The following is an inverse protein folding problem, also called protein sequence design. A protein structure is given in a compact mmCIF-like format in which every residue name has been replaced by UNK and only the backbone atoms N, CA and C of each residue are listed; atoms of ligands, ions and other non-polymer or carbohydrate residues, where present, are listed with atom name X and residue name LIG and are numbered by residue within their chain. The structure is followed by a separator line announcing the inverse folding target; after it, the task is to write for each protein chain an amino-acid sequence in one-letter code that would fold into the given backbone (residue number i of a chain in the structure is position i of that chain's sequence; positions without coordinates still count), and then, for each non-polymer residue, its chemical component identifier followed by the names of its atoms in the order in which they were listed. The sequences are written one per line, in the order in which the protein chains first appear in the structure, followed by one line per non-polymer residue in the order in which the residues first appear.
data_IF_655967121781
#
_entry.id   IF_655967121781
#
_cell.length_a   1.000
_cell.length_b   1.000
_cell.length_c   1.000
_cell.angle_alpha   90.00
_cell.angle_beta   90.00
_cell.angle_gamma   90.00
#
_symmetry.space_group_name_H-M   'P 1'
#
loop_
_entity.id
_entity.type
_entity.pdbx_description
1 polymer ?
#
# COMPACT_ATOMS: atom_id res chain seq x y z
N UNK A 1 -38.15 -31.80 8.83
CA UNK A 1 -37.03 -32.04 7.75
C UNK A 1 -34.82 -32.30 8.41
N UNK A 2 -34.99 -31.33 9.25
CA UNK A 2 -33.17 -32.31 9.44
C UNK A 2 -33.15 -33.23 10.19
N UNK A 3 -34.47 -33.83 10.94
CA UNK A 3 -34.24 -35.23 11.92
C UNK A 3 -34.15 -36.17 10.89
N UNK A 4 -34.90 -35.89 9.76
CA UNK A 4 -34.43 -37.35 8.32
C UNK A 4 -33.36 -36.64 7.64
N UNK A 5 -32.69 -36.02 7.36
CA UNK A 5 -31.47 -35.74 7.26
C UNK A 5 -30.30 -36.43 7.68
N UNK A 6 -30.39 -36.11 8.90
CA UNK A 6 -29.51 -36.94 9.96
C UNK A 6 -29.69 -38.39 9.80
N UNK A 7 -30.66 -39.15 9.42
CA UNK A 7 -30.45 -40.66 9.65
C UNK A 7 -30.03 -40.87 7.78
N UNK A 8 -29.98 -39.91 7.25
CA UNK A 8 -30.13 -40.68 5.95
C UNK A 8 -28.74 -40.20 6.02
N UNK A 9 -28.16 -39.31 5.92
CA UNK A 9 -26.51 -38.97 6.49
C UNK A 9 -25.45 -40.36 7.35
N UNK A 10 -25.98 -40.28 8.27
CA UNK A 10 -25.55 -41.24 9.02
C UNK A 10 -25.68 -43.08 8.59
N UNK A 11 -26.67 -43.12 7.50
CA UNK A 11 -26.44 -44.40 6.43
C UNK A 11 -25.86 -44.56 5.45
N UNK A 12 -25.40 -43.08 5.20
CA UNK A 12 -24.24 -42.83 3.77
C UNK A 12 -23.20 -42.77 4.69
N UNK A 13 -23.09 -42.54 5.55
CA UNK A 13 -21.49 -42.61 5.99
C UNK A 13 -21.29 -44.19 6.43
N UNK A 14 -22.28 -44.73 7.43
CA UNK A 14 -22.16 -46.63 7.40
C UNK A 14 -21.78 -47.39 5.84
N UNK A 15 -22.60 -46.94 5.25
CA UNK A 15 -22.18 -47.03 3.20
C UNK A 15 -20.53 -46.47 2.78
N UNK A 16 -20.35 -45.66 3.08
CA UNK A 16 -19.09 -45.99 2.67
C UNK A 16 -17.50 -46.32 3.17
N UNK A 17 -18.14 -47.03 4.73
CA UNK A 17 -16.93 -47.62 5.05
C UNK A 17 -17.35 -49.21 4.76
N UNK A 18 -18.44 -49.81 4.04
CA UNK A 18 -18.58 -50.80 3.73
C UNK A 18 -18.24 -51.41 2.69
N UNK A 19 -17.76 -50.48 1.58
CA UNK A 19 -17.14 -50.92 0.52
C UNK A 19 -18.01 -50.69 -0.75
N UNK A 20 -18.52 -49.57 -0.26
CA UNK A 20 -19.69 -48.76 -1.65
C UNK A 20 -18.57 -48.16 -2.60
N UNK A 21 -19.10 -48.30 -3.87
CA UNK A 21 -18.13 -47.55 -4.98
C UNK A 21 -18.24 -46.13 -4.61
N UNK A 22 -17.43 -45.41 -4.28
CA UNK A 22 -16.77 -43.79 -4.00
C UNK A 22 -17.67 -42.90 -5.18
N UNK A 23 -18.40 -43.52 -5.77
CA UNK A 23 -18.94 -42.34 -7.06
C UNK A 23 -20.40 -42.47 -6.36
N UNK A 24 -20.90 -43.17 -6.48
CA UNK A 24 -22.25 -43.61 -6.29
C UNK A 24 -22.60 -43.11 -4.73
N UNK A 25 -21.46 -43.30 -3.82
CA UNK A 25 -21.93 -42.10 -2.19
C UNK A 25 -21.79 -40.52 -2.58
N UNK A 26 -20.59 -40.07 -3.55
CA UNK A 26 -20.49 -38.74 -3.64
C UNK A 26 -22.11 -38.19 -4.78
N UNK A 27 -22.24 -38.94 -5.57
CA UNK A 27 -23.66 -38.49 -6.04
C UNK A 27 -24.93 -38.65 -5.22
N UNK A 28 -24.63 -39.54 -3.91
CA UNK A 28 -26.12 -39.26 -2.78
C UNK A 28 -25.92 -38.28 -2.52
N UNK A 29 -24.64 -37.47 -1.95
CA UNK A 29 -24.31 -36.21 -0.99
C UNK A 29 -24.76 -35.14 -1.69
N UNK A 30 -24.34 -35.17 -3.06
CA UNK A 30 -24.43 -34.09 -4.07
C UNK A 30 -26.29 -34.27 -4.38
N UNK A 31 -26.73 -35.55 -4.36
CA UNK A 31 -28.09 -35.09 -3.94
C UNK A 31 -28.75 -34.32 -3.37
N UNK A 32 -28.36 -34.66 -2.11
CA UNK A 32 -29.36 -34.11 -0.49
C UNK A 32 -28.80 -33.27 -0.42
N UNK A 33 -27.40 -32.24 -1.02
CA UNK A 33 -26.95 -31.22 -0.85
C UNK A 33 -28.38 -30.39 -1.56
N UNK A 34 -28.53 -30.49 -3.07
CA UNK A 34 -29.35 -30.11 -3.51
C UNK A 34 -30.71 -29.99 -3.66
N UNK A 35 -31.34 -31.08 -2.79
CA UNK A 35 -32.72 -31.32 -2.09
C UNK A 35 -32.35 -30.14 -0.62
N UNK A 36 -31.30 -30.36 -0.03
CA UNK A 36 -31.38 -29.47 1.25
C UNK A 36 -31.53 -27.66 0.78
N UNK A 37 -31.02 -27.78 -0.48
CA UNK A 37 -30.56 -26.15 -0.89
C UNK A 37 -31.92 -25.56 -1.63
N UNK A 38 -32.88 -26.73 -2.66
CA UNK A 38 -34.34 -26.42 -3.09
C UNK A 38 -35.51 -25.90 -2.12
N UNK A 39 -35.08 -26.93 -0.71
CA UNK A 39 -36.06 -27.15 0.08
C UNK A 39 -36.21 -25.74 0.89
N UNK A 40 -35.33 -24.83 0.85
CA UNK A 40 -35.28 -23.74 0.94
C UNK A 40 -35.78 -23.44 3.32
N UNK A 41 -36.19 -22.11 3.20
CA UNK A 41 -36.97 -21.88 4.55
C UNK A 41 -36.14 -21.61 5.78
N UNK A 42 -36.51 -21.52 6.96
CA UNK A 42 -36.22 -21.52 8.11
C UNK A 42 -35.48 -22.83 8.74
N UNK A 43 -35.59 -23.61 8.32
CA UNK A 43 -34.54 -24.83 8.29
C UNK A 43 -33.49 -25.47 7.50
N UNK A 44 -32.86 -24.18 6.47
CA UNK A 44 -32.18 -24.48 5.74
C UNK A 44 -30.78 -24.12 6.59
N UNK A 45 -30.31 -23.31 7.54
CA UNK A 45 -29.55 -23.45 8.27
C UNK A 45 -28.84 -24.72 9.15
N UNK A 46 -29.82 -25.40 10.11
CA UNK A 46 -29.94 -26.38 10.47
C UNK A 46 -29.44 -27.70 9.77
N UNK A 47 -30.11 -27.57 8.55
CA UNK A 47 -30.18 -28.86 7.63
C UNK A 47 -28.69 -28.75 7.51
N UNK A 48 -28.29 -27.56 6.57
CA UNK A 48 -26.79 -27.51 6.20
C UNK A 48 -25.73 -27.61 7.18
N UNK A 49 -26.03 -27.46 8.45
CA UNK A 49 -25.09 -27.48 9.77
C UNK A 49 -24.91 -28.65 10.00
N UNK A 50 -26.15 -29.76 10.15
CA UNK A 50 -26.11 -31.09 9.97
C UNK A 50 -25.26 -31.79 8.79
N UNK A 51 -25.23 -31.31 7.48
CA UNK A 51 -24.66 -31.90 6.37
C UNK A 51 -23.46 -32.00 6.75
N UNK A 52 -23.04 -30.30 7.10
CA UNK A 52 -20.90 -29.96 6.92
C UNK A 52 -20.87 -31.19 8.16
N UNK A 53 -21.61 -31.28 9.66
CA UNK A 53 -20.96 -31.96 10.88
C UNK A 53 -20.90 -33.73 10.31
N UNK A 54 -21.84 -34.01 9.33
CA UNK A 54 -22.06 -35.10 9.01
C UNK A 54 -20.60 -35.66 7.71
N UNK A 55 -20.36 -34.75 6.94
CA UNK A 55 -19.18 -34.66 6.04
C UNK A 55 -18.11 -34.51 6.80
N UNK A 56 -17.61 -33.74 7.88
CA UNK A 56 -16.36 -33.71 8.46
C UNK A 56 -16.17 -34.81 9.49
N UNK A 57 -17.17 -35.94 9.49
CA UNK A 57 -17.44 -37.00 10.64
C UNK A 57 -15.75 -37.68 9.84
N UNK A 58 -14.60 -38.50 11.23
CA UNK A 58 -13.68 -39.63 10.84
C UNK A 58 -14.58 -40.70 9.82
N UNK A 59 -15.56 -40.70 10.09
CA UNK A 59 -15.82 -41.88 9.06
C UNK A 59 -16.35 -41.97 8.12
N UNK A 60 -16.40 -41.00 7.29
CA UNK A 60 -16.17 -40.01 5.74
C UNK A 60 -15.03 -40.69 5.52
N UNK A 61 -14.92 -41.50 4.03
CA UNK A 61 -13.49 -41.15 3.24
C UNK A 61 -13.33 -39.61 3.05
N UNK A 62 -11.54 -39.58 3.34
CA UNK A 62 -11.60 -38.12 3.38
C UNK A 62 -11.79 -37.47 1.60
N UNK A 63 -11.46 -38.20 0.65
CA UNK A 63 -11.51 -37.94 -0.81
C UNK A 63 -13.09 -37.51 -1.16
N UNK A 64 -13.86 -37.84 -0.50
CA UNK A 64 -15.74 -37.71 -0.87
C UNK A 64 -15.81 -36.47 0.20
N UNK A 65 -15.19 -36.34 1.17
CA UNK A 65 -15.29 -34.72 2.03
C UNK A 65 -14.78 -34.03 1.81
N UNK A 66 -13.84 -33.85 0.83
CA UNK A 66 -12.92 -32.83 0.53
C UNK A 66 -13.33 -32.47 -1.36
N UNK A 67 -14.36 -33.52 -1.84
CA UNK A 67 -14.92 -33.18 -3.08
C UNK A 67 -16.34 -32.51 -3.00
N UNK A 68 -17.07 -32.69 -2.00
CA UNK A 68 -18.07 -32.44 -1.54
C UNK A 68 -18.26 -31.43 -0.59
N UNK A 69 -17.28 -30.80 -0.57
CA UNK A 69 -16.63 -29.58 0.37
C UNK A 69 -16.61 -28.51 -0.47
N UNK A 70 -15.49 -28.78 -1.60
CA UNK A 70 -15.49 -28.25 -2.82
C UNK A 70 -16.90 -28.10 -3.80
N UNK A 71 -17.75 -29.00 -3.79
CA UNK A 71 -19.42 -28.45 -4.31
C UNK A 71 -19.93 -27.78 -3.43
N UNK A 72 -20.30 -27.88 -2.44
CA UNK A 72 -20.70 -27.38 -1.15
C UNK A 72 -20.42 -25.72 -1.15
N UNK A 73 -19.01 -25.14 -1.56
CA UNK A 73 -18.63 -23.88 -1.51
C UNK A 73 -19.02 -23.13 -2.87
N UNK A 74 -19.04 -23.95 -3.90
CA UNK A 74 -19.21 -23.67 -4.78
C UNK A 74 -21.37 -22.90 -4.78
N UNK A 75 -22.18 -23.87 -4.22
CA UNK A 75 -22.98 -23.49 -4.06
C UNK A 75 -23.61 -22.46 -2.92
N UNK A 76 -22.20 -22.32 -2.11
CA UNK A 76 -22.41 -20.54 -0.76
C UNK A 76 -22.69 -19.53 -1.92
N UNK A 77 -21.97 -19.52 -2.95
CA UNK A 77 -22.27 -18.23 -3.71
C UNK A 77 -23.68 -18.08 -4.37
N UNK A 78 -24.34 -19.00 -4.22
CA UNK A 78 -25.95 -18.83 -4.30
C UNK A 78 -26.84 -18.65 -3.31
N UNK A 79 -26.45 -18.83 -2.09
CA UNK A 79 -27.33 -18.21 -0.89
C UNK A 79 -27.12 -17.04 -0.57
N UNK A 80 -28.62 -16.28 0.24
CA UNK A 80 -28.18 -15.13 0.81
C UNK A 80 -27.15 -14.55 2.00
N UNK A 81 -26.46 -14.09 1.86
CA UNK A 81 -25.50 -13.54 2.47
C UNK A 81 -25.52 -14.18 3.88
N UNK A 82 -26.33 -13.67 4.62
CA UNK A 82 -26.66 -14.02 6.34
C UNK A 82 -26.50 -15.30 6.31
N UNK A 83 -27.03 -16.13 5.06
CA UNK A 83 -27.18 -17.36 5.50
C UNK A 83 -25.78 -18.55 5.12
N UNK A 84 -25.15 -17.58 3.78
CA UNK A 84 -23.76 -18.13 3.96
C UNK A 84 -22.38 -18.06 4.52
N UNK A 85 -22.76 -16.73 5.36
CA UNK A 85 -21.75 -16.50 6.48
C UNK A 85 -21.77 -17.02 7.37
N UNK A 86 -23.72 -17.72 8.45
CA UNK A 86 -23.46 -17.90 9.01
C UNK A 86 -23.05 -19.80 9.10
N UNK A 87 -23.48 -20.58 7.65
CA UNK A 87 -22.84 -21.61 7.35
C UNK A 87 -20.90 -21.75 7.24
N UNK A 88 -20.79 -20.52 6.53
CA UNK A 88 -19.61 -20.69 6.55
C UNK A 88 -18.45 -20.59 7.80
N UNK A 89 -19.10 -19.63 8.98
CA UNK A 89 -18.45 -19.61 10.06
C UNK A 89 -18.39 -21.20 10.95
N UNK A 90 -19.46 -21.52 10.35
CA UNK A 90 -19.98 -22.88 11.82
C UNK A 90 -18.85 -24.45 10.29
N UNK A 91 -18.68 -24.08 9.38
CA UNK A 91 -18.04 -25.10 8.72
C UNK A 91 -16.57 -24.68 8.85
N UNK A 92 -16.05 -23.88 9.10
CA UNK A 92 -14.65 -23.12 9.76
C UNK A 92 -14.13 -23.58 11.00
N UNK A 93 -15.55 -23.45 11.94
CA UNK A 93 -15.12 -24.06 13.16
C UNK A 93 -15.08 -25.67 13.20
N UNK A 94 -16.40 -26.39 12.58
CA UNK A 94 -16.08 -27.64 12.65
C UNK A 94 -14.59 -28.34 12.22
N UNK A 95 -13.87 -27.57 10.82
CA UNK A 95 -12.91 -28.13 10.47
C UNK A 95 -11.63 -27.74 11.28
N UNK A 96 -11.63 -26.80 12.07
CA UNK A 96 -10.42 -26.32 12.94
C UNK A 96 -9.47 -27.00 12.96
N UNK A 97 -9.80 -28.19 13.74
CA UNK A 97 -9.18 -29.30 14.43
C UNK A 97 -8.08 -30.85 13.06
N UNK A 98 -9.01 -30.11 11.89
CA UNK A 98 -8.29 -30.49 10.70
C UNK A 98 -7.71 -30.32 9.11
N UNK A 99 -7.73 -28.98 9.87
CA UNK A 99 -7.16 -27.57 8.71
C UNK A 99 -6.46 -28.31 7.77
N UNK A 100 -5.20 -28.91 7.98
CA UNK A 100 -4.30 -29.52 7.21
C UNK A 100 -4.79 -30.46 6.23
N UNK A 101 -6.14 -31.39 6.21
CA UNK A 101 -6.79 -32.02 5.39
C UNK A 101 -7.78 -31.61 4.89
N UNK A 102 -7.75 -30.08 5.22
CA UNK A 102 -9.24 -29.42 3.86
C UNK A 102 -8.86 -28.14 3.27
N UNK A 103 -7.10 -27.93 3.27
CA UNK A 103 -6.80 -26.72 3.49
C UNK A 103 -7.50 -25.74 2.34
N UNK A 104 -7.41 -26.45 1.00
CA UNK A 104 -7.99 -25.79 -0.70
C UNK A 104 -9.43 -25.02 -0.20
N UNK A 105 -10.58 -26.60 0.64
CA UNK A 105 -12.11 -26.22 1.14
C UNK A 105 -11.81 -24.95 1.93
N UNK A 106 -10.71 -24.25 3.02
CA UNK A 106 -11.01 -23.70 4.17
C UNK A 106 -10.54 -22.42 3.26
N UNK A 107 -9.15 -22.34 2.07
CA UNK A 107 -9.48 -20.96 1.66
C UNK A 107 -10.05 -20.88 0.85
N UNK A 108 -10.70 -21.55 0.30
CA UNK A 108 -12.25 -20.78 -0.88
C UNK A 108 -13.51 -20.65 -0.26
N UNK A 109 -13.73 -21.30 1.41
CA UNK A 109 -14.85 -20.60 2.01
C UNK A 109 -14.62 -19.52 2.84
N UNK A 110 -13.27 -19.28 3.10
CA UNK A 110 -12.28 -18.15 3.66
C UNK A 110 -12.73 -17.25 2.43
N UNK A 111 -12.17 -17.20 1.13
CA UNK A 111 -12.17 -16.15 0.70
C UNK A 111 -14.02 -15.60 0.02
N UNK A 112 -15.01 -16.74 0.47
CA UNK A 112 -16.29 -16.09 -0.19
C UNK A 112 -16.70 -15.09 1.35
N UNK A 113 -16.68 -16.15 2.12
CA UNK A 113 -16.56 -15.40 3.44
C UNK A 113 -16.12 -14.01 3.51
N UNK A 114 -14.85 -13.80 3.10
CA UNK A 114 -14.39 -12.18 2.61
C UNK A 114 -14.91 -11.61 1.79
N UNK A 115 -15.26 -11.84 0.60
CA UNK A 115 -16.24 -11.27 -0.30
C UNK A 115 -17.25 -11.35 0.08
N UNK A 116 -18.35 -11.44 1.18
CA UNK A 116 -19.14 -11.19 1.82
C UNK A 116 -18.94 -9.96 2.61
N UNK A 117 -18.00 -10.22 3.87
CA UNK A 117 -17.63 -9.26 4.40
C UNK A 117 -16.97 -7.51 3.48
N UNK A 118 -16.83 -7.83 2.34
CA UNK A 118 -16.21 -6.67 1.46
C UNK A 118 -17.40 -5.95 1.28
N UNK A 119 -18.20 -6.69 0.55
CA UNK A 119 -19.22 -6.17 0.28
C UNK A 119 -20.46 -5.17 1.09
N UNK A 120 -20.28 -5.42 2.76
CA UNK A 120 -20.65 -4.97 3.67
C UNK A 120 -20.23 -4.20 4.10
N UNK A 121 -18.82 -3.68 3.76
CA UNK A 121 -17.83 -2.59 4.26
C UNK A 121 -17.08 -2.94 5.19
N UNK A 122 -17.09 -4.18 5.82
CA UNK A 122 -16.73 -4.71 7.25
C UNK A 122 -14.76 -5.17 7.13
N UNK A 123 -14.43 -4.38 6.53
CA UNK A 123 -12.68 -5.02 5.78
C UNK A 123 -11.91 -5.05 7.04
N UNK A 124 -12.07 -4.36 8.26
CA UNK A 124 -11.37 -5.49 9.24
C UNK A 124 -11.67 -7.09 9.31
N UNK A 125 -12.70 -7.16 9.46
CA UNK A 125 -13.24 -8.63 9.48
C UNK A 125 -12.76 -9.61 8.32
N UNK A 126 -13.23 -8.63 6.81
CA UNK A 126 -12.73 -9.50 5.63
C UNK A 126 -11.41 -9.73 5.58
N UNK A 127 -10.01 -8.80 6.23
CA UNK A 127 -8.84 -8.92 6.37
C UNK A 127 -8.41 -10.61 7.46
N UNK A 128 -9.47 -10.29 8.50
CA UNK A 128 -8.60 -11.27 9.43
C UNK A 128 -9.07 -13.03 9.03
N UNK A 129 -10.21 -12.28 8.26
CA UNK A 129 -10.83 -14.07 7.89
C UNK A 129 -9.52 -14.44 6.22
N UNK A 130 -9.10 -13.20 5.62
CA UNK A 130 -7.99 -14.17 4.79
C UNK A 130 -6.72 -14.11 5.36
N UNK A 131 -6.36 -13.33 6.45
CA UNK A 131 -5.19 -13.83 7.57
C UNK A 131 -5.36 -15.34 7.90
N UNK A 132 -6.27 -15.98 7.96
CA UNK A 132 -6.53 -17.43 8.57
C UNK A 132 -6.02 -18.10 7.32
N UNK A 133 -5.60 -18.23 5.75
CA UNK A 133 -5.67 -19.37 5.09
C UNK A 133 -4.38 -19.58 5.11
N UNK A 134 -3.95 -20.62 5.13
CA UNK A 134 -2.07 -21.29 5.80
C UNK A 134 -1.57 -21.29 4.22
N UNK A 135 -1.41 -20.26 3.85
CA UNK A 135 -0.63 -19.79 2.66
C UNK A 135 1.40 -20.31 2.47
N UNK A 136 1.81 -20.69 3.63
CA UNK A 136 2.87 -20.33 4.01
C UNK A 136 3.06 -21.88 4.94
N UNK A 137 1.98 -22.17 5.90
CA UNK A 137 2.55 -23.19 6.87
C UNK A 137 1.88 -24.56 6.34
N UNK A 138 0.94 -24.40 5.12
CA UNK A 138 0.03 -25.83 4.60
C UNK A 138 0.61 -26.67 4.07
N UNK A 139 0.39 -27.86 3.93
CA UNK A 139 0.91 -29.11 3.14
C UNK A 139 0.58 -28.50 1.36
N UNK A 140 -0.04 -27.71 1.29
CA UNK A 140 -0.67 -27.42 -0.30
C UNK A 140 0.60 -25.99 -0.74
N UNK A 141 1.43 -26.76 -1.48
CA UNK A 141 1.68 -25.55 -2.56
C UNK A 141 0.94 -24.98 -3.02
N UNK A 142 0.72 -23.73 -2.25
CA UNK A 142 -0.28 -21.80 -3.88
C UNK A 142 1.30 -21.90 -4.48
N UNK A 143 0.39 -21.24 -5.80
CA UNK A 143 1.23 -20.75 -7.16
C UNK A 143 1.80 -19.60 -5.99
N UNK A 144 3.10 -18.39 -6.80
CA UNK A 144 3.48 -17.49 -6.07
C UNK A 144 2.50 -16.22 -6.70
N UNK A 145 1.54 -16.71 -7.52
CA UNK A 145 0.44 -15.64 -8.43
C UNK A 145 -0.38 -15.47 -6.96
N UNK A 146 -1.02 -16.39 -6.58
CA UNK A 146 -2.19 -16.74 -5.90
C UNK A 146 -1.67 -16.55 -4.71
N UNK A 147 -0.36 -16.18 -3.87
CA UNK A 147 0.09 -15.91 -2.49
C UNK A 147 0.06 -14.32 -3.01
N UNK A 148 0.54 -13.98 -3.85
CA UNK A 148 0.56 -12.36 -4.08
C UNK A 148 -0.82 -11.48 -4.06
N UNK A 149 -1.73 -12.61 -4.85
CA UNK A 149 -3.12 -11.84 -4.89
C UNK A 149 -3.94 -11.98 -3.58
N UNK A 150 -3.46 -13.13 -2.64
CA UNK A 150 -4.34 -13.28 -1.45
C UNK A 150 -3.13 -11.97 -0.49
N UNK A 151 -2.08 -11.74 -0.03
CA UNK A 151 -1.47 -10.96 0.15
C UNK A 151 -2.37 -9.00 0.06
N UNK A 152 -1.63 -9.28 -1.26
CA UNK A 152 -2.86 -7.63 -1.92
C UNK A 152 -3.98 -7.54 -1.58
N UNK A 153 -4.96 -8.36 -1.44
CA UNK A 153 -6.29 -8.20 -1.07
C UNK A 153 -6.21 -8.14 0.42
N UNK A 154 -5.60 -8.71 1.60
CA UNK A 154 -5.09 -8.16 2.59
C UNK A 154 -5.07 -6.81 3.01
N UNK A 155 -3.75 -6.82 2.22
CA UNK A 155 -3.05 -5.37 2.19
C UNK A 155 -4.68 -4.32 2.07
N UNK A 156 -4.96 -4.39 0.75
CA UNK A 156 -6.12 -3.70 0.21
C UNK A 156 -7.25 -3.37 1.44
N UNK A 157 -7.43 -4.39 1.69
CA UNK A 157 -8.92 -4.32 2.99
C UNK A 157 -8.10 -3.41 4.32
N UNK A 158 -7.16 -3.75 4.80
CA UNK A 158 -6.20 -3.00 5.91
C UNK A 158 -6.20 -1.30 5.68
N UNK A 159 -6.23 -1.36 4.59
CA UNK A 159 -5.89 -0.06 4.06
C UNK A 159 -7.32 0.65 3.82
N UNK A 160 -8.39 0.32 3.77
CA UNK A 160 -9.91 0.67 3.94
C UNK A 160 -10.37 1.14 5.10
N UNK A 161 -9.58 0.04 6.08
CA UNK A 161 -9.23 0.06 7.46
C UNK A 161 -8.85 1.12 8.43
N UNK A 162 -8.08 1.76 7.46
CA UNK A 162 -7.14 2.94 7.64
C UNK A 162 -5.76 1.77 8.90
N UNK A 163 -5.97 0.72 8.50
CA UNK A 163 -4.89 0.07 9.50
C UNK A 163 -3.34 -0.14 8.43
N UNK A 164 -2.49 1.11 8.34
CA UNK A 164 -1.36 1.14 7.22
C UNK A 164 -0.65 0.41 7.96
N UNK A 165 -0.40 -0.08 9.56
CA UNK A 165 0.74 -0.91 10.06
C UNK A 165 0.73 -2.50 9.68
N UNK A 166 -0.57 -3.05 9.30
CA UNK A 166 -0.64 -4.19 8.90
C UNK A 166 -0.83 -4.00 7.75
N UNK A 167 -1.31 -3.27 6.80
CA UNK A 167 -1.20 -3.35 5.35
C UNK A 167 0.28 -3.21 5.04
N UNK A 168 1.24 -2.50 5.32
CA UNK A 168 2.56 -2.58 5.29
C UNK A 168 3.15 -3.74 5.28
N UNK A 169 2.27 -4.57 6.88
CA UNK A 169 3.21 -6.18 7.17
C UNK A 169 2.89 -6.96 5.72
N UNK A 170 1.58 -7.15 5.22
CA UNK A 170 1.56 -7.99 3.48
C UNK A 170 1.87 -7.02 3.27
N UNK A 171 2.12 -6.08 2.44
CA UNK A 171 2.97 -5.62 1.77
C UNK A 171 4.82 -5.84 1.46
N UNK A 172 5.37 -5.97 2.77
CA UNK A 172 6.63 -6.55 2.59
C UNK A 172 6.34 -8.05 2.31
N UNK A 173 5.36 -8.78 2.78
CA UNK A 173 5.28 -10.42 1.82
C UNK A 173 4.97 -10.47 0.64
N UNK A 174 4.46 -9.72 0.28
CA UNK A 174 4.38 -9.47 -1.36
C UNK A 174 5.55 -9.05 -1.62
N UNK A 175 6.13 -7.89 -1.67
CA UNK A 175 7.52 -7.48 -2.41
C UNK A 175 8.70 -8.74 -2.75
N UNK A 176 8.21 -9.87 -1.75
CA UNK A 176 9.49 -10.95 -1.71
C UNK A 176 9.04 -12.09 -3.03
N UNK A 177 7.16 -11.81 -3.29
CA UNK A 177 6.73 -13.09 -4.12
C UNK A 177 6.54 -11.96 -5.76
N UNK A 178 6.69 -10.65 -5.36
CA UNK A 178 6.60 -9.82 -6.73
C UNK A 178 7.26 -10.00 -8.00
N UNK A 179 8.87 -10.30 -7.78
CA UNK A 179 9.84 -10.62 -8.49
C UNK A 179 9.88 -11.86 -9.20
N UNK A 180 9.27 -12.65 -8.75
CA UNK A 180 9.02 -14.03 -8.72
C UNK A 180 7.53 -14.21 -10.21
N UNK A 181 6.56 -13.40 -10.32
CA UNK A 181 5.78 -13.40 -11.04
C UNK A 181 6.15 -12.58 -12.00
N UNK A 182 4.91 -13.43 -13.28
CA UNK A 182 5.35 -12.93 -14.77
C UNK A 182 3.69 -12.26 -14.90
N UNK A 183 3.06 -12.07 -14.06
CA UNK A 183 1.27 -11.67 -14.27
C UNK A 183 2.28 -9.76 -14.67
N UNK A 184 1.70 -8.98 -15.19
CA UNK A 184 1.97 -7.77 -14.97
C UNK A 184 1.01 -6.67 -14.31
N UNK A 185 0.18 -7.71 -14.48
CA UNK A 185 -1.52 -6.66 -13.39
C UNK A 185 -1.13 -7.22 -11.84
N UNK A 186 -0.63 -7.95 -11.06
CA UNK A 186 -0.24 -8.26 -9.95
C UNK A 186 0.81 -7.62 -9.69
N UNK A 187 1.73 -7.26 -10.80
CA UNK A 187 2.86 -6.42 -10.23
C UNK A 187 2.13 -4.69 -10.32
N UNK A 188 0.99 -4.08 -11.41
CA UNK A 188 0.56 -2.84 -11.24
C UNK A 188 -0.32 -2.80 -9.57
N UNK A 189 -1.12 -3.82 -9.46
CA UNK A 189 -1.50 -4.33 -8.10
C UNK A 189 -0.67 -3.72 -6.91
N UNK A 190 0.42 -4.51 -7.09
CA UNK A 190 1.25 -4.40 -5.63
C UNK A 190 1.96 -3.16 -5.98
N UNK A 191 2.22 -1.94 -6.87
CA UNK A 191 2.79 -1.01 -6.94
C UNK A 191 1.96 0.26 -6.56
N UNK A 192 0.56 -0.04 -6.71
CA UNK A 192 -0.86 0.55 -6.44
C UNK A 192 -0.90 0.44 -4.59
N UNK A 193 -0.56 -0.90 -4.15
CA UNK A 193 -1.25 -0.81 -2.56
C UNK A 193 0.14 -0.33 -2.57
N UNK A 194 1.19 -0.55 -2.69
CA UNK A 194 2.81 0.24 -2.01
C UNK A 194 2.78 1.64 -2.05
N UNK A 195 2.40 2.06 -2.90
CA UNK A 195 2.12 3.83 -3.39
C UNK A 195 1.04 3.82 -2.10
N UNK A 196 -0.12 3.39 -1.28
CA UNK A 196 -1.00 3.57 -0.79
C UNK A 196 -0.21 3.97 0.83
N UNK A 197 0.16 2.47 0.93
CA UNK A 197 0.88 2.25 1.95
C UNK A 197 2.27 3.53 2.22
N UNK A 198 2.82 3.89 1.77
CA UNK A 198 3.48 5.17 1.63
C UNK A 198 3.27 6.19 2.02
N UNK A 199 1.80 6.89 1.16
CA UNK A 199 0.89 7.81 1.80
C UNK A 199 0.21 7.69 2.79
N UNK A 200 -0.45 6.26 3.71
CA UNK A 200 -0.70 6.84 4.97
C UNK A 200 0.49 6.25 5.89
N UNK A 201 1.59 6.49 5.44
CA UNK A 201 3.21 6.61 6.47
C UNK A 201 3.39 7.56 6.24
N UNK A 202 3.29 8.81 5.34
CA UNK A 202 3.52 10.01 5.62
C UNK A 202 4.90 10.23 4.78
N UNK A 203 5.43 9.29 4.35
CA UNK A 203 6.43 9.38 2.85
C UNK A 203 6.03 9.69 1.88
N UNK A 204 5.34 11.28 1.95
CA UNK A 204 4.60 11.35 0.58
C UNK A 204 5.35 11.59 -0.24
N UNK A 205 6.77 11.82 -0.86
CA UNK A 205 7.59 11.84 -1.91
C UNK A 205 7.84 10.83 -2.50
N UNK A 206 8.22 9.54 -1.72
CA UNK A 206 8.55 8.08 -2.59
C UNK A 206 6.82 7.73 -2.91
N UNK A 207 6.04 8.02 -2.17
CA UNK A 207 4.37 7.67 -2.66
C UNK A 207 4.31 8.66 -3.90
N UNK A 208 4.26 9.60 -4.25
CA UNK A 208 4.43 10.57 -5.44
C UNK A 208 5.11 10.20 -6.45
N UNK A 209 6.34 9.84 -6.49
CA UNK A 209 7.16 8.84 -6.76
C UNK A 209 6.87 7.84 -8.18
N UNK A 210 5.75 6.85 -6.87
CA UNK A 210 5.52 5.25 -7.15
C UNK A 210 4.05 5.92 -7.88
N UNK A 211 3.03 7.03 -7.71
CA UNK A 211 1.94 6.85 -7.98
C UNK A 211 1.84 7.72 -9.48
N UNK A 212 3.06 8.53 -10.03
CA UNK A 212 3.74 8.62 -10.91
C UNK A 212 4.00 7.98 -11.98
N UNK A 213 4.52 7.24 -11.90
CA UNK A 213 4.98 5.78 -12.21
C UNK A 213 4.03 5.30 -12.71
N UNK A 214 2.63 5.10 -12.04
CA UNK A 214 1.39 4.35 -12.41
C UNK A 214 0.80 5.04 -13.39
N UNK A 215 0.60 6.47 -13.19
CA UNK A 215 -0.10 7.53 -14.58
C UNK A 215 0.53 6.89 -15.78
N UNK A 216 1.82 6.38 -16.27
CA UNK A 216 2.06 6.32 -17.52
C UNK A 216 2.13 4.42 -18.02
N UNK A 217 1.31 3.80 -17.04
CA UNK A 217 1.20 2.83 -16.97
C UNK A 217 -0.14 2.14 -18.31
N UNK A 218 0.05 2.18 -19.40
CA UNK A 218 -0.96 2.23 -20.11
C UNK A 218 -2.07 0.91 -20.10
N UNK A 219 -1.67 -0.56 -19.47
CA UNK A 219 -1.96 -1.45 -19.00
C UNK A 219 -3.41 -0.78 -18.08
N UNK A 220 -3.46 0.22 -17.46
CA UNK A 220 -3.72 0.63 -16.56
C UNK A 220 -5.21 1.71 -16.78
N UNK A 221 -6.26 1.49 -16.67
CA UNK A 221 -7.36 2.01 -17.27
C UNK A 221 -7.12 3.79 -17.01
N UNK A 222 -7.27 4.32 -18.22
CA UNK A 222 -7.57 5.97 -17.78
C UNK A 222 -7.70 6.80 -16.80
N UNK A 223 -8.90 6.24 -16.37
CA UNK A 223 -9.49 6.77 -14.94
C UNK A 223 -8.55 6.42 -13.79
N UNK A 224 -8.15 5.23 -13.73
CA UNK A 224 -7.00 5.00 -12.58
C UNK A 224 -6.18 5.60 -12.60
N UNK A 225 -5.22 6.22 -14.37
CA UNK A 225 -4.22 6.57 -14.14
C UNK A 225 -4.09 8.49 -14.08
N UNK A 226 -5.59 9.18 -14.34
CA UNK A 226 -5.79 10.22 -13.49
C UNK A 226 -5.94 10.08 -12.14
N UNK A 227 -6.33 9.21 -11.75
CA UNK A 227 -6.67 9.15 -10.63
C UNK A 227 -5.30 8.92 -9.85
N UNK A 228 -4.34 8.33 -10.22
CA UNK A 228 -2.93 7.86 -10.08
C UNK A 228 -2.27 9.28 -9.92
N UNK A 229 -2.19 9.80 -11.16
CA UNK A 229 -1.24 11.43 -11.10
C UNK A 229 -2.19 12.49 -10.33
N UNK A 230 -3.29 12.36 -9.86
CA UNK A 230 -4.15 12.99 -8.67
C UNK A 230 -3.37 12.77 -7.65
N UNK A 231 -3.24 11.60 -7.44
CA UNK A 231 -2.64 11.42 -5.56
C UNK A 231 -1.19 11.53 -6.02
N UNK A 232 -0.59 11.31 -6.74
CA UNK A 232 1.03 11.96 -7.30
C UNK A 232 1.16 13.28 -7.24
N UNK A 233 0.28 14.17 -7.62
CA UNK A 233 -0.03 15.58 -7.52
C UNK A 233 0.08 16.45 -5.92
N UNK A 234 -1.00 15.42 -5.48
CA UNK A 234 -1.31 15.55 -3.49
C UNK A 234 -0.41 15.11 -3.00
N UNK A 235 0.66 14.35 -2.89
CA UNK A 235 1.33 13.87 -1.76
C UNK A 235 2.74 14.56 -2.25
N UNK A 236 2.59 15.52 -3.72
CA UNK A 236 4.04 16.42 -3.93
C UNK A 236 3.69 17.32 -3.51
N UNK A 237 2.55 18.15 -3.15
CA UNK A 237 2.67 18.81 -2.49
C UNK A 237 2.29 18.97 -0.90
N UNK A 238 2.30 17.35 -0.52
CA UNK A 238 2.42 17.73 1.24
C UNK A 238 3.43 17.35 1.61
N UNK A 239 4.39 17.03 0.43
CA UNK A 239 6.00 16.39 1.09
C UNK A 239 6.96 17.72 1.58
N UNK A 240 7.59 17.49 2.45
CA UNK A 240 8.77 17.87 2.99
C UNK A 240 9.32 19.00 1.60
N UNK A 241 9.71 20.33 1.82
CA UNK A 241 10.01 21.25 1.23
C UNK A 241 11.91 20.71 1.16
N UNK A 242 12.26 20.36 -0.17
CA UNK A 242 13.54 19.82 -0.45
C UNK A 242 13.81 19.76 -2.08
N UNK A 243 15.17 19.08 -2.54
CA UNK A 243 15.44 18.95 -3.74
C UNK A 243 14.99 17.75 -4.36
N UNK A 244 14.15 16.92 -4.14
CA UNK A 244 13.68 15.89 -4.31
C UNK A 244 11.98 16.38 -5.13
N UNK A 245 11.45 17.06 -3.67
CA UNK A 245 10.03 17.61 -3.76
C UNK A 245 9.87 19.01 -5.49
N UNK A 246 11.09 19.41 -5.18
CA UNK A 246 11.67 20.41 -6.26
C UNK A 246 11.53 19.87 -7.30
N UNK A 247 12.06 18.76 -8.16
CA UNK A 247 12.21 17.74 -8.72
C UNK A 247 10.80 16.82 -8.91
N UNK A 248 10.09 16.68 -8.47
CA UNK A 248 8.97 16.25 -8.74
C UNK A 248 7.87 17.31 -9.09
N UNK A 249 7.79 18.19 -8.76
CA UNK A 249 6.82 19.28 -8.98
C UNK A 249 7.45 19.82 -10.46
N UNK A 250 8.99 19.81 -10.63
CA UNK A 250 8.87 20.62 -12.21
C UNK A 250 8.71 19.35 -12.77
N UNK A 251 8.49 17.86 -12.76
CA UNK A 251 7.98 16.76 -13.78
C UNK A 251 6.63 16.66 -13.74
N UNK A 252 5.79 17.19 -12.70
CA UNK A 252 4.17 17.20 -12.87
C UNK A 252 3.91 18.33 -13.53
N UNK A 253 4.71 19.50 -13.77
CA UNK A 253 4.22 20.56 -14.14
C UNK A 253 4.36 20.64 -15.80
N UNK A 254 5.24 20.25 -15.84
CA UNK A 254 5.35 19.83 -17.70
C UNK A 254 4.19 18.39 -18.52
N UNK A 255 4.01 17.95 -17.30
CA UNK A 255 3.15 16.88 -17.76
C UNK A 255 1.18 17.74 -18.29
N UNK A 256 0.70 17.54 -19.04
CA UNK A 256 0.02 18.37 -19.40
C UNK A 256 -1.68 18.19 -19.09
N UNK A 257 -1.40 16.73 -18.61
CA UNK A 257 -2.40 16.07 -17.92
C UNK A 257 -2.75 16.93 -16.41
N UNK A 258 -1.67 17.26 -16.23
CA UNK A 258 -1.88 17.81 -14.37
C UNK A 258 -2.85 19.04 -14.73
N UNK A 259 -2.57 19.54 -16.04
CA UNK A 259 -3.19 21.16 -15.77
C UNK A 259 -4.99 20.86 -15.80
N UNK A 260 -5.77 19.80 -16.13
CA UNK A 260 -7.04 19.48 -16.22
C UNK A 260 -7.40 19.20 -14.45
N UNK A 261 -6.23 18.87 -13.43
CA UNK A 261 -6.89 18.51 -12.40
C UNK A 261 -6.97 19.52 -11.37
N UNK A 262 -7.80 19.67 -10.50
CA UNK A 262 -8.07 21.20 -8.93
C UNK A 262 -7.15 21.48 -8.30
N UNK A 263 -5.73 20.57 -8.08
CA UNK A 263 -5.21 21.10 -7.79
C UNK A 263 -3.75 21.45 -8.27
N UNK A 264 -3.86 21.73 -9.35
CA UNK A 264 -3.05 22.33 -10.00
C UNK A 264 -2.65 24.07 -9.95
N UNK A 265 -3.62 24.48 -9.73
CA UNK A 265 -3.20 25.99 -9.15
C UNK A 265 -2.40 26.12 -8.08
N UNK A 266 -2.17 24.87 -7.35
CA UNK A 266 -1.09 25.08 -6.15
C UNK A 266 -0.22 24.59 -6.41
N UNK A 267 0.10 23.46 -7.51
CA UNK A 267 1.28 22.94 -7.99
C UNK A 267 1.82 24.02 -8.62
N UNK A 268 1.31 24.94 -9.31
CA UNK A 268 1.82 25.84 -10.28
C UNK A 268 2.62 27.09 -9.29
N UNK A 269 1.62 27.45 -8.50
CA UNK A 269 2.26 28.70 -7.23
C UNK A 269 3.71 28.05 -6.50
N UNK A 270 3.53 26.52 -6.34
CA UNK A 270 4.92 26.48 -5.66
C UNK A 270 5.55 25.88 -6.49
N UNK A 271 5.59 25.65 -7.83
CA UNK A 271 6.74 25.35 -8.96
C UNK A 271 7.33 26.79 -9.13
N UNK A 272 6.56 27.68 -9.21
CA UNK A 272 6.91 29.21 -9.27
C UNK A 272 7.29 30.08 -8.19
N UNK A 273 7.33 29.13 -6.91
CA UNK A 273 7.98 29.69 -6.05
C UNK A 273 7.03 31.22 -5.62
N UNK A 274 5.96 30.76 -5.80
CA UNK A 274 4.88 32.15 -4.99
C UNK A 274 4.38 31.66 -3.78
N UNK A 275 4.33 32.55 -2.98
CA UNK A 275 3.28 32.82 -2.18
C UNK A 275 2.07 31.99 -1.88
N UNK A 276 1.75 30.87 -1.29
CA UNK A 276 0.43 30.49 -1.07
C UNK A 276 -0.22 30.86 0.39
N UNK A 277 -1.27 31.64 0.32
CA UNK A 277 -2.03 31.84 1.29
C UNK A 277 -3.15 30.95 2.06
N UNK A 278 -3.98 31.50 3.30
CA UNK A 278 -4.87 30.41 3.43
C UNK A 278 -5.99 30.24 2.71
N UNK A 279 -6.27 31.28 1.88
CA UNK A 279 -7.68 31.38 1.06
C UNK A 279 -7.27 30.36 -0.02
N UNK A 280 -6.17 30.12 -0.79
CA UNK A 280 -5.86 29.20 -2.10
C UNK A 280 -6.08 27.73 -1.46
N UNK A 281 -6.17 27.45 -0.47
CA UNK A 281 -6.11 26.26 0.60
C UNK A 281 -7.51 25.54 0.61
N UNK A 282 -8.13 26.27 0.97
CA UNK A 282 -9.74 25.62 0.87
C UNK A 282 -10.14 24.65 0.09
N UNK A 283 -10.09 24.62 -1.41
CA UNK A 283 -10.44 23.70 -2.84
C UNK A 283 -9.61 22.88 -2.26
N UNK A 284 -8.12 22.94 -1.86
CA UNK A 284 -7.15 21.91 -2.03
C UNK A 284 -7.33 20.95 -0.45
N UNK A 285 -7.94 21.27 0.42
CA UNK A 285 -8.38 21.04 1.46
C UNK A 285 -9.77 19.87 1.36
N UNK A 286 -10.36 20.19 0.39
CA UNK A 286 -11.34 19.42 0.28
C UNK A 286 -11.02 18.04 -0.86
N UNK A 287 -10.38 18.08 -1.45
CA UNK A 287 -9.51 16.97 -2.06
C UNK A 287 -8.24 16.23 -1.21
N UNK A 288 -8.53 16.53 0.17
CA UNK A 288 -7.15 15.48 0.83
C UNK A 288 -8.42 14.14 1.36
N UNK A 289 -7.56 13.15 1.66
CA UNK A 289 -8.40 12.18 2.35
C UNK A 289 -7.86 12.07 4.22
N UNK A 290 -8.77 11.54 4.57
CA UNK A 290 -8.60 11.65 6.08
C UNK A 290 -7.45 11.55 6.66
N UNK A 291 -6.43 10.63 6.44
CA UNK A 291 -5.05 10.43 7.14
C UNK A 291 -4.29 11.51 6.42
N UNK A 292 -4.65 12.45 5.97
CA UNK A 292 -3.87 13.50 5.10
C UNK A 292 -4.39 14.78 5.96
N UNK A 293 -5.11 14.63 6.83
CA UNK A 293 -5.93 15.76 7.10
C UNK A 293 -5.08 16.20 8.87
N UNK A 294 -4.55 14.82 8.72
CA UNK A 294 -4.22 14.63 10.32
C UNK A 294 -2.79 15.49 10.80
N UNK A 295 -2.98 16.17 12.12
CA UNK A 295 -2.49 16.71 12.89
C UNK A 295 -1.07 16.26 13.40
N UNK A 296 -0.16 17.52 13.16
CA UNK A 296 1.50 16.90 13.86
C UNK A 296 1.38 17.33 14.80
N UNK A 297 2.56 16.90 15.57
CA UNK A 297 2.83 17.16 16.52
C UNK A 297 2.60 18.58 17.42
N UNK A 298 3.14 19.20 16.32
CA UNK A 298 3.08 20.78 16.87
C UNK A 298 1.43 21.37 16.56
N UNK A 299 0.52 20.83 16.29
CA UNK A 299 -0.94 21.15 16.64
C UNK A 299 -1.17 21.81 14.89
N UNK A 300 -0.44 21.79 14.08
CA UNK A 300 -0.70 21.70 12.37
C UNK A 300 -1.14 20.37 11.56
N UNK A 301 -1.80 21.34 11.09
CA UNK A 301 -1.98 20.00 9.53
C UNK A 301 -0.84 19.48 9.24
N UNK A 302 -0.70 18.92 8.22
CA UNK A 302 0.42 18.70 7.42
C UNK A 302 0.60 19.72 6.35
N UNK A 303 -1.03 19.76 6.11
CA UNK A 303 -0.44 20.99 4.88
C UNK A 303 -0.36 22.44 4.93
N UNK A 304 -0.49 22.93 6.36
CA UNK A 304 -0.20 24.07 7.43
C UNK A 304 1.15 23.97 7.02
N UNK A 305 1.99 22.76 7.31
CA UNK A 305 3.65 22.90 7.52
C UNK A 305 3.94 22.91 5.67
N UNK A 306 3.55 21.78 5.12
CA UNK A 306 3.75 21.73 3.92
C UNK A 306 4.02 23.44 2.94
N UNK A 307 2.63 23.97 3.29
CA UNK A 307 2.96 25.29 2.80
C UNK A 307 3.68 26.23 3.43
N UNK A 308 4.02 26.47 5.22
CA UNK A 308 5.04 26.84 5.79
C UNK A 308 5.82 27.09 5.56
N UNK A 309 6.70 25.98 5.41
CA UNK A 309 7.93 25.40 4.52
C UNK A 309 7.95 25.99 2.99
N UNK A 310 6.97 25.95 2.42
CA UNK A 310 7.53 26.56 0.77
C UNK A 310 7.56 27.92 0.91
N UNK A 311 6.42 28.12 1.49
CA UNK A 311 6.53 29.98 1.76
C UNK A 311 7.82 30.47 2.40
N UNK A 312 8.34 29.87 3.26
CA UNK A 312 9.72 29.86 3.64
C UNK A 312 10.66 29.96 2.98
N UNK A 313 10.59 29.06 1.97
CA UNK A 313 11.70 28.93 0.82
C UNK A 313 11.53 29.94 -0.39
N UNK A 314 10.49 30.31 -0.31
CA UNK A 314 10.48 31.06 -1.58
C UNK A 314 10.88 32.79 -0.95
N UNK A 315 10.43 32.85 0.53
CA UNK A 315 10.58 34.46 1.07
C UNK A 315 12.55 34.29 0.90
N UNK A 316 13.19 32.83 1.37
CA UNK A 316 14.61 33.19 1.20
C UNK A 316 15.03 33.40 -0.15
N UNK A 317 14.61 33.47 -1.43
CA UNK A 317 14.77 33.18 -2.75
C UNK A 317 14.39 35.39 -3.24
N UNK A 318 13.28 35.32 -2.01
CA UNK A 318 13.42 37.18 -2.32
C UNK A 318 14.42 37.89 -1.52
N UNK A 319 14.30 37.71 -0.14
CA UNK A 319 14.92 38.35 0.87
C UNK A 319 16.17 37.87 1.38
N UNK A 320 17.16 38.55 1.36
CA UNK A 320 18.60 38.64 1.91
C UNK A 320 18.46 38.31 3.11
N UNK A 321 17.87 38.86 4.30
CA UNK A 321 16.92 38.93 5.46
C UNK A 321 15.87 39.50 5.89
N UNK A 322 15.14 39.13 6.94
CA UNK A 322 13.78 39.25 7.27
C UNK A 322 13.69 39.28 8.86
N UNK A 323 12.77 40.40 9.09
CA UNK A 323 12.48 39.90 10.88
C UNK A 323 11.69 38.97 11.11
N UNK A 324 11.55 38.13 12.43
CA UNK A 324 11.09 37.00 13.02
C UNK A 324 9.68 37.58 12.88
N UNK A 325 8.84 38.92 13.26
CA UNK A 325 8.31 39.26 13.19
C UNK A 325 7.03 39.68 11.27
N UNK A 326 7.85 40.15 10.68
CA UNK A 326 7.56 40.25 9.57
C UNK A 326 7.12 39.04 8.99
N UNK A 327 8.24 37.90 9.41
CA UNK A 327 8.66 36.70 8.75
C UNK A 327 6.65 35.73 9.14
N UNK A 328 6.76 36.09 10.41
CA UNK A 328 5.83 35.57 10.70
C UNK A 328 4.24 36.30 10.31
N UNK A 329 4.29 37.59 10.00
CA UNK A 329 3.19 38.00 9.45
C UNK A 329 2.89 37.45 7.68
N UNK A 330 4.15 37.36 7.10
CA UNK A 330 4.27 36.55 5.86
C UNK A 330 3.66 35.14 5.67
N UNK A 331 4.17 34.72 6.87
CA UNK A 331 3.81 32.96 6.63
C UNK A 331 2.34 32.67 7.88
N UNK A 332 1.84 33.72 7.81
CA UNK A 332 0.44 34.16 8.91
C UNK A 332 0.44 32.94 10.25
N UNK A 333 1.77 33.04 10.99
CA UNK A 333 2.00 32.31 12.03
C UNK A 333 2.95 33.26 13.06
N UNK A 334 2.59 33.15 14.44
CA UNK A 334 3.42 33.39 15.71
C UNK A 334 4.73 33.85 15.00
N UNK A 335 5.82 34.66 15.75
CA UNK A 335 7.02 34.88 15.10
C UNK A 335 7.82 33.47 15.72
N UNK A 336 7.73 33.09 16.85
CA UNK A 336 8.68 32.54 17.87
C UNK A 336 8.20 30.88 16.96
N UNK A 337 6.97 30.46 16.43
CA UNK A 337 6.93 29.66 15.62
C UNK A 337 7.78 29.74 14.17
N UNK A 338 7.49 30.67 13.70
CA UNK A 338 8.19 31.16 12.56
C UNK A 338 9.80 31.03 12.85
N UNK A 339 10.68 31.30 14.01
CA UNK A 339 12.34 31.18 14.15
C UNK A 339 12.69 30.14 14.32
N UNK A 340 11.48 28.80 14.66
CA UNK A 340 11.84 27.49 15.29
C UNK A 340 11.83 27.06 13.99
N UNK A 341 10.74 27.21 13.22
CA UNK A 341 10.71 26.65 12.00
C UNK A 341 11.57 26.90 10.49
N UNK A 342 12.22 28.08 10.77
CA UNK A 342 13.34 28.03 10.01
C UNK A 342 14.64 27.85 10.33
N UNK A 343 15.24 27.60 11.27
CA UNK A 343 16.48 26.81 12.62
C UNK A 343 15.93 25.34 11.87
N UNK A 344 14.56 24.92 12.31
CA UNK A 344 14.79 23.44 11.92
C UNK A 344 15.08 23.03 10.58
N UNK A 345 14.84 24.39 9.43
CA UNK A 345 15.10 24.25 7.65
C UNK A 345 16.55 24.13 7.51
N UNK A 346 17.42 25.23 8.26
CA UNK A 346 18.41 25.70 8.32
C UNK A 346 19.66 24.46 8.44
N UNK A 347 18.82 23.83 10.15
CA UNK A 347 19.86 22.64 10.55
C UNK A 347 19.73 21.45 9.50
N UNK A 348 18.33 21.06 9.12
CA UNK A 348 18.48 19.91 7.80
C UNK A 348 19.18 20.03 6.64
N UNK A 349 19.43 20.90 6.62
CA UNK A 349 20.02 21.35 5.04
C UNK A 349 19.12 21.57 4.20
N UNK A 350 17.77 22.04 4.29
CA UNK A 350 16.74 22.64 3.51
C UNK A 350 16.67 23.95 2.64
N UNK A 351 17.23 24.68 3.29
CA UNK A 351 17.15 26.31 3.52
C UNK A 351 18.67 26.74 4.22
N UNK A 352 19.45 27.17 3.57
CA UNK A 352 20.77 28.30 3.62
C UNK A 352 20.79 29.43 4.45
N UNK A 353 21.17 29.47 5.76
CA UNK A 353 21.48 30.58 6.31
C UNK A 353 21.19 30.55 7.78
N UNK A 354 21.53 31.45 8.42
CA UNK A 354 21.72 31.70 10.04
C UNK A 354 20.44 32.10 11.16
N UNK A 355 19.99 32.33 12.04
CA UNK A 355 19.49 32.87 12.64
C UNK A 355 20.18 33.90 13.75
N UNK A 356 19.74 35.01 13.76
CA UNK A 356 20.43 36.15 14.41
C UNK A 356 19.02 36.71 15.95
N UNK A 357 19.66 36.00 16.84
CA UNK A 357 18.62 36.52 18.12
C UNK A 357 18.78 37.44 18.92
N UNK A 358 19.86 38.00 18.38
CA UNK A 358 19.94 39.32 18.80
C UNK A 358 19.26 40.15 18.09
N UNK A 359 19.09 40.38 17.22
CA UNK A 359 18.34 41.35 15.98
C UNK A 359 17.24 40.77 15.67
N UNK A 360 16.60 39.55 16.51
CA UNK A 360 15.36 39.08 15.95
C UNK A 360 15.35 39.06 14.13
N UNK A 361 16.41 38.38 13.66
CA UNK A 361 16.40 37.89 12.01
C UNK A 361 16.57 36.99 11.75
N UNK A 362 16.50 36.55 10.41
CA UNK A 362 16.86 35.33 9.93
C UNK A 362 17.98 35.98 8.79
N UNK A 363 19.14 35.61 8.34
CA UNK A 363 19.70 35.73 7.58
C UNK A 363 19.67 34.64 6.08
N UNK A 364 19.33 35.00 5.15
CA UNK A 364 19.64 33.99 4.20
C UNK A 364 20.60 34.18 3.25
N UNK A 365 21.35 32.81 2.60
CA UNK A 365 22.44 32.68 2.02
C UNK A 365 22.00 32.06 0.66
N UNK A 366 22.67 33.47 -0.71
CA UNK A 366 22.81 32.51 -1.76
C UNK A 366 23.28 31.39 -1.77
N UNK A 367 23.06 30.41 -2.45
CA UNK A 367 23.86 29.52 -2.74
C UNK A 367 24.60 29.79 -4.23
N UNK A 368 25.91 30.11 -3.71
CA UNK A 368 27.17 30.16 -4.60
C UNK A 368 27.41 28.66 -5.33
N UNK A 369 26.74 28.49 -6.25
CA UNK A 369 26.63 27.10 -7.11
C UNK A 369 28.15 27.33 -7.71
N UNK A 370 28.82 28.00 -7.91
CA UNK A 370 30.10 27.90 -8.92
C UNK A 370 31.03 28.16 -8.01
N UNK A 371 31.25 28.64 -6.88
CA UNK A 371 32.44 28.54 -6.34
C UNK A 371 32.31 27.05 -5.62
N UNK A 372 31.62 26.52 -5.28
CA UNK A 372 30.77 25.51 -4.94
C UNK A 372 31.38 24.01 -6.33
N UNK A 373 31.33 24.03 -6.91
CA UNK A 373 31.65 23.69 -8.38
C UNK A 373 33.32 23.51 -8.45
N UNK A 374 33.53 24.55 -8.06
CA UNK A 374 35.03 25.05 -8.43
C UNK A 374 36.01 23.97 -6.89
N UNK A 375 35.51 23.97 -6.15
CA UNK A 375 35.80 23.60 -4.54
C UNK A 375 35.76 21.59 -5.18
N UNK A 376 34.87 21.14 -5.63
CA UNK A 376 34.41 20.02 -5.93
C UNK A 376 35.29 19.52 -7.37
N UNK A 377 35.44 20.41 -8.16
CA UNK A 377 36.36 20.05 -9.39
C UNK A 377 37.93 20.02 -8.80
N UNK A 378 38.16 20.97 -8.07
CA UNK A 378 39.62 20.96 -7.50
C UNK A 378 39.74 19.61 -6.54
N UNK A 379 38.85 19.08 -5.19
CA UNK A 379 38.78 17.87 -4.44
C UNK A 379 39.11 16.74 -5.68
N UNK A 380 38.59 16.76 -6.60
CA UNK A 380 38.43 15.35 -7.22
C UNK A 380 39.74 15.54 -8.19
N UNK A 381 40.48 16.47 -8.77
CA UNK A 381 41.78 17.01 -9.02
C UNK A 381 42.77 16.35 -8.15
N UNK A 382 42.83 16.84 -6.94
CA UNK A 382 43.69 16.41 -5.48
C UNK A 382 43.72 14.73 -5.44
N UNK A 383 42.66 14.46 -5.61
CA UNK A 383 42.39 12.98 -5.24
C UNK A 383 42.85 11.75 -6.50
N UNK A 384 42.67 12.77 -7.58
CA UNK A 384 43.33 12.33 -8.79
C UNK A 384 45.11 12.14 -9.01
N UNK A 385 45.43 13.35 -8.55
CA UNK A 385 47.19 13.15 -8.27
C UNK A 385 47.16 12.39 -7.64
N UNK A 386 46.52 12.50 -5.66
CA UNK A 386 46.83 11.03 -5.25
C UNK A 386 46.81 9.89 -5.75
N UNK A 387 46.20 9.46 -6.43
CA UNK A 387 46.43 8.34 -6.89
C UNK A 387 47.41 8.09 -8.01
N UNK A 388 47.63 9.15 -8.58
CA UNK A 388 48.44 8.57 -9.50
C UNK A 388 50.28 8.47 -9.16
N UNK A 389 50.08 9.43 -8.01
CA UNK A 389 51.08 9.83 -6.59
C UNK A 389 51.45 8.33 -6.37
N UNK A 390 50.32 7.34 -5.75
CA UNK A 390 50.81 6.34 -4.94
C UNK A 390 51.10 5.31 -6.17
N UNK A 391 50.26 4.77 -7.45
CA UNK A 391 50.69 4.50 -8.45
C UNK A 391 51.97 4.42 -9.17
N UNK A 392 52.73 5.95 -9.16
CA UNK A 392 54.25 5.98 -9.52
C UNK A 392 54.74 5.71 -8.27
N UNK A 393 54.67 5.30 -6.87
CA UNK A 393 55.18 5.10 -5.89
C UNK A 393 55.27 3.20 -5.76
N UNK A 394 54.30 2.60 -6.05
CA UNK A 394 53.75 0.95 -6.16
C UNK A 394 54.35 0.29 -7.30
N UNK A 395 54.11 1.05 -8.57
CA UNK A 395 53.88 0.33 -9.76
C UNK A 395 54.30 1.66 -10.84
N UNK A 396 55.95 2.15 -10.86
CA UNK A 396 56.81 2.96 -11.55
C UNK A 396 56.91 2.45 -13.08
N UNK A 397 57.57 1.22 -13.16
CA UNK A 397 57.27 0.64 -15.02
C UNK A 397 56.05 0.51 -15.15
N UNK A 398 54.90 0.27 -14.78
CA UNK A 398 53.44 0.13 -15.18
C UNK A 398 53.10 1.41 -15.63
N UNK A 399 53.38 2.80 -14.64
CA UNK A 399 52.81 4.08 -15.12
C UNK A 399 53.95 4.29 -16.73
N UNK A 400 55.30 4.14 -16.64
CA UNK A 400 56.01 4.42 -17.69
C UNK A 400 55.51 4.46 -18.73
N UNK A 401 54.97 2.77 -19.43
CA UNK A 401 54.68 2.07 -20.29
C UNK A 401 53.02 2.57 -20.22
N UNK A 402 52.13 3.17 -19.56
CA UNK A 402 51.05 3.64 -20.12
C UNK A 402 51.39 4.81 -20.50
N UNK A 403 52.11 5.53 -19.87
CA UNK A 403 52.10 6.78 -20.58
C UNK A 403 52.90 6.81 -21.75
N UNK A 404 53.84 5.69 -22.62
CA UNK A 404 54.03 5.71 -23.47
C UNK A 404 53.08 5.21 -24.72
N UNK A 405 51.92 4.67 -24.12
CA UNK A 405 51.19 3.95 -25.32
C UNK A 405 49.79 5.47 -24.94
N UNK A 406 50.07 6.64 -24.91
CA UNK A 406 48.82 7.56 -24.79
C UNK A 406 49.60 8.83 -25.71
N UNK A 407 50.72 8.62 -26.09
CA UNK A 407 51.44 9.05 -26.97
C UNK A 407 51.28 8.68 -28.60
#
# INVERSE_FOLDING_TARGET
MAGNIRQHLAQLASLSHSGGSHKDVTEKYKTILQGVIKAGGEELVPSLQAFVEALVNENVSLVISRQILSDFTSQLEHLTDPVAKSIAHFTLDKIHTRVISFEEQVAAIRQHLANIYEREQNWREAASVLVGIPLETGQKQYSTDYKLETYLKIARLYLEDDDAVQAEAYINRASLLQAETKNEELQIHYKACYARVLDFRRKFIEAAQRYNELSYKTIVAEGERLTALKNALICTILASAGQQRSRMLATLFKDERCQQLPAFNILEKMYLDRIIRSSDLHEFEGLLLPHQKALTADGSTIVDRAVIEHNLLSASKLYNNISFSELGALLEIPPAKAEKIASQMITEGRMNGYVDQIDSTVHFEARETLPMWDRQIQSLCFQVNNIIEKISQTAPDWLAKAMENQQ
#
